data_IF_332986130793
#
_entry.id   IF_332986130793
#
_cell.length_a   1.000
_cell.length_b   1.000
_cell.length_c   1.000
_cell.angle_alpha   90.00
_cell.angle_beta   90.00
_cell.angle_gamma   90.00
#
_symmetry.space_group_name_H-M   'P 1'
#
loop_
_entity.id
_entity.type
_entity.pdbx_description
1 polymer ?
#
# COMPACT_ATOMS: atom_id res chain seq x y z
N UNK A 1 -1.06 -5.77 -6.36
CA UNK A 1 -0.67 -4.78 -5.54
C UNK A 1 -0.13 -5.62 -4.19
N UNK A 2 1.02 -4.98 -3.63
CA UNK A 2 1.50 -5.76 -2.48
C UNK A 2 1.75 -4.86 -1.22
N UNK A 3 1.68 -5.24 -0.23
CA UNK A 3 2.01 -4.63 1.05
C UNK A 3 2.83 -5.47 1.44
N UNK A 4 3.89 -4.47 2.48
CA UNK A 4 4.96 -5.05 2.91
C UNK A 4 4.99 -4.47 4.69
N UNK A 5 5.47 -5.41 5.41
CA UNK A 5 5.40 -4.93 6.81
C UNK A 5 6.54 -4.16 6.83
N UNK A 6 6.55 -3.95 8.21
CA UNK A 6 7.51 -2.57 8.66
C UNK A 6 8.85 -3.07 7.93
N UNK A 7 9.14 -4.65 8.31
CA UNK A 7 10.56 -4.95 7.87
C UNK A 7 10.41 -5.37 6.67
N UNK A 8 9.88 -4.82 5.68
CA UNK A 8 9.96 -4.62 4.40
C UNK A 8 9.54 -6.63 4.20
N UNK A 9 9.29 -7.11 4.77
CA UNK A 9 8.55 -8.55 4.33
C UNK A 9 7.28 -8.52 3.59
N UNK A 10 7.19 -9.50 2.34
CA UNK A 10 5.63 -9.14 2.24
C UNK A 10 4.56 -9.88 3.14
N UNK A 11 3.83 -8.68 3.13
CA UNK A 11 2.65 -9.39 3.98
C UNK A 11 1.34 -9.49 3.58
N UNK A 12 0.56 -9.09 2.60
CA UNK A 12 -0.44 -9.41 2.02
C UNK A 12 -0.46 -8.42 0.81
N UNK A 13 -1.65 -9.03 0.11
CA UNK A 13 -1.90 -8.19 -1.21
C UNK A 13 -3.10 -7.35 -1.17
N UNK A 14 -3.49 -5.80 -1.71
CA UNK A 14 -4.65 -4.73 -1.30
C UNK A 14 -5.04 -4.66 -2.32
N UNK A 15 -6.16 -3.90 -2.68
CA UNK A 15 -7.01 -2.97 -3.65
C UNK A 15 -6.05 -1.93 -3.43
N UNK A 16 -6.47 -0.93 -4.55
CA UNK A 16 -6.04 -0.03 -4.74
C UNK A 16 -6.42 0.99 -4.19
N UNK A 17 -8.04 1.19 -3.66
CA UNK A 17 -8.62 1.97 -2.66
C UNK A 17 -8.02 1.83 -1.05
N UNK A 18 -7.79 0.88 -0.36
CA UNK A 18 -7.56 0.52 0.72
C UNK A 18 -6.01 1.30 1.16
N UNK A 19 -4.77 0.94 -0.46
CA UNK A 19 -3.66 0.96 -0.41
C UNK A 19 -3.77 2.66 0.09
N UNK A 20 -4.20 3.68 -1.05
CA UNK A 20 -4.43 5.57 -1.26
C UNK A 20 -4.97 6.09 0.42
N UNK A 21 -5.88 4.82 1.02
CA UNK A 21 -6.66 5.62 2.40
C UNK A 21 -5.28 5.27 3.42
N UNK A 22 -4.69 4.42 2.74
CA UNK A 22 -3.55 3.97 4.52
C UNK A 22 -2.65 5.04 3.77
N UNK A 23 -1.99 5.42 2.89
CA UNK A 23 -1.15 6.12 2.06
C UNK A 23 -1.41 7.62 2.74
N UNK A 24 -2.15 8.23 2.49
CA UNK A 24 -3.01 9.18 2.82
C UNK A 24 -3.36 9.57 4.18
N UNK A 25 -3.61 8.54 4.85
CA UNK A 25 -4.04 8.47 6.20
C UNK A 25 -2.35 8.39 7.47
N UNK A 26 -1.33 8.18 6.37
CA UNK A 26 0.19 8.17 7.20
C UNK A 26 0.38 7.02 7.44
N UNK A 27 -0.49 6.34 7.53
CA UNK A 27 -0.16 5.07 7.65
C UNK A 27 0.28 3.62 7.31
N UNK A 28 0.96 4.19 5.98
CA UNK A 28 1.91 3.15 4.68
C UNK A 28 2.59 4.31 4.18
N UNK A 29 3.86 4.16 3.59
CA UNK A 29 4.28 4.50 2.45
C UNK A 29 4.56 3.89 1.35
N UNK A 30 4.93 4.80 0.24
CA UNK A 30 4.57 4.41 -1.02
C UNK A 30 5.76 4.12 -1.47
N UNK A 31 6.13 2.23 -1.59
CA UNK A 31 7.31 2.16 -1.51
C UNK A 31 7.77 2.27 -3.17
N UNK A 32 6.55 1.56 -4.26
CA UNK A 32 6.89 1.45 -5.75
C UNK A 32 5.29 1.98 -6.28
N UNK A 33 5.76 3.03 -7.08
CA UNK A 33 4.20 3.63 -7.79
C UNK A 33 4.20 2.82 -9.07
N UNK A 34 3.14 2.62 -9.85
CA UNK A 34 3.25 1.97 -11.39
C UNK A 34 3.38 3.33 -12.57
N UNK A 35 4.55 3.19 -12.71
CA UNK A 35 4.60 3.91 -14.33
C UNK A 35 3.70 4.27 -15.26
N UNK A 36 2.61 3.15 -15.72
CA UNK A 36 1.71 3.31 -16.63
C UNK A 36 0.06 3.54 -15.89
N UNK A 37 0.25 3.63 -15.32
CA UNK A 37 -1.20 4.45 -14.07
C UNK A 37 -0.62 5.63 -13.38
N UNK A 38 -1.68 6.09 -13.15
CA UNK A 38 -2.49 7.50 -12.08
C UNK A 38 -3.72 7.45 -11.47
N UNK A 39 -3.81 7.80 -10.29
CA UNK A 39 -4.96 8.18 -9.68
C UNK A 39 -5.42 9.46 -10.15
N UNK A 40 -6.92 9.37 -11.01
CA UNK A 40 -6.77 10.85 -11.22
C UNK A 40 -8.41 11.78 -10.42
N UNK A 41 -7.89 12.51 -9.71
CA UNK A 41 -9.20 13.67 -9.45
C UNK A 41 -9.92 14.51 -10.34
N UNK A 42 -11.07 14.89 -9.52
CA UNK A 42 -11.65 16.45 -10.38
C UNK A 42 -10.48 17.18 -11.32
N UNK A 43 -9.71 17.63 -10.14
CA UNK A 43 -8.50 19.08 -10.36
C UNK A 43 -7.34 18.37 -9.99
N UNK A 44 -6.56 16.88 -9.99
CA UNK A 44 -5.41 16.69 -9.60
C UNK A 44 -4.97 15.43 -10.02
N UNK A 45 -4.03 14.89 -10.11
CA UNK A 45 -3.22 13.47 -10.66
C UNK A 45 -2.44 13.33 -9.43
N UNK A 46 -2.16 11.73 -8.99
CA UNK A 46 -1.77 11.19 -8.35
C UNK A 46 -0.74 9.94 -8.42
N UNK A 47 0.41 9.68 -8.03
CA UNK A 47 1.08 8.26 -8.43
C UNK A 47 0.07 7.06 -8.03
N UNK A 48 0.26 5.73 -8.84
CA UNK A 48 -0.57 4.86 -8.36
C UNK A 48 0.14 3.77 -7.96
N UNK A 49 -0.08 3.54 -6.11
CA UNK A 49 1.08 2.75 -5.60
C UNK A 49 0.47 1.51 -6.31
N UNK A 50 2.11 0.83 -6.06
CA UNK A 50 2.22 -0.17 -6.50
C UNK A 50 2.42 -1.66 -5.53
N UNK A 51 3.52 -0.90 -4.57
CA UNK A 51 3.64 -1.42 -3.31
C UNK A 51 3.90 -0.65 -2.59
N UNK A 52 3.06 -0.74 -1.18
CA UNK A 52 3.32 0.09 -0.01
C UNK A 52 3.83 -0.74 1.35
N UNK A 53 4.28 -0.23 2.27
CA UNK A 53 4.62 -0.61 3.27
C UNK A 53 4.40 0.06 4.29
N UNK A 54 3.47 -0.93 5.59
CA UNK A 54 3.18 -0.39 6.95
C UNK A 54 3.88 0.23 7.39
N UNK A 55 3.37 1.61 8.03
CA UNK A 55 4.47 2.18 9.01
C UNK A 55 4.75 2.02 10.37
N UNK A 56 3.70 0.75 10.79
CA UNK A 56 3.77 0.23 12.05
C UNK A 56 3.85 -1.57 11.56
N UNK A 57 4.84 -2.35 12.61
CA UNK A 57 4.81 -3.64 12.62
C UNK A 57 3.53 -4.35 12.84
N UNK A 58 2.74 -4.76 12.19
CA UNK A 58 1.63 -5.99 11.93
C UNK A 58 2.12 -7.41 12.23
N UNK A 59 1.55 -7.63 13.13
CA UNK A 59 1.68 -9.46 13.53
C UNK A 59 0.44 -9.62 12.96
N UNK A 60 0.37 -10.61 12.23
CA UNK A 60 -0.22 -11.15 11.58
C UNK A 60 -0.30 -12.89 12.19
N UNK A 61 -1.85 -13.24 12.98
CA UNK A 61 -1.62 -14.80 13.55
C UNK A 61 -1.92 -15.68 11.97
N UNK A 62 -0.66 -16.89 12.50
CA UNK A 62 -0.68 -17.46 11.97
C UNK A 62 -2.22 -18.38 11.40
N UNK A 63 -2.49 -18.34 10.01
CA UNK A 63 -3.45 -19.34 10.08
C UNK A 63 -3.66 -20.38 9.74
N UNK A 64 -3.70 -21.48 10.58
CA UNK A 64 -4.00 -22.87 10.68
C UNK A 64 -4.51 -23.25 8.97
N UNK A 65 -4.32 -23.69 8.01
CA UNK A 65 -5.40 -24.14 6.74
C UNK A 65 -5.48 -25.21 7.21
#
# INVERSE_FOLDING_TARGET
MLILNQSYEPLTVCNIKKAVVLVFLGKAEMVLKDAKKNLHTVSKTYPWPSVIRLSRFAHVPYKRV
#
